data_IF_198780334469
#
_entry.id   IF_198780334469
#
_cell.length_a   1.000
_cell.length_b   1.000
_cell.length_c   1.000
_cell.angle_alpha   90.00
_cell.angle_beta   90.00
_cell.angle_gamma   90.00
#
_symmetry.space_group_name_H-M   'P 1'
#
loop_
_entity.id
_entity.type
_entity.pdbx_description
1 polymer ?
#
# COMPACT_ATOMS: atom_id res chain seq x y z
N UNK A 1 -7.14 3.75 0.18
CA UNK A 1 -7.82 4.98 -0.79
C UNK A 1 -8.93 3.67 -1.04
N UNK A 2 -10.28 4.09 -2.13
CA UNK A 2 -10.98 3.52 -2.65
C UNK A 2 -10.94 3.82 -4.31
N UNK A 3 -10.89 2.63 -5.10
CA UNK A 3 -11.17 2.35 -6.52
C UNK A 3 -11.89 1.37 -7.23
N UNK A 4 -12.31 1.52 -7.98
CA UNK A 4 -13.90 0.38 -8.61
C UNK A 4 -13.48 -0.71 -7.70
N UNK A 5 -14.04 -0.61 -6.61
CA UNK A 5 -14.66 -1.64 -5.99
C UNK A 5 -13.49 -2.61 -5.07
N UNK A 6 -12.05 -1.88 -5.52
CA UNK A 6 -10.88 -1.81 -4.14
C UNK A 6 -10.44 -1.33 -3.29
N UNK A 7 -10.41 -1.67 -2.13
CA UNK A 7 -9.74 -1.27 -1.15
C UNK A 7 -8.16 -1.06 -1.55
N UNK A 8 -7.52 -0.37 -1.22
CA UNK A 8 -6.00 0.23 -1.20
C UNK A 8 -5.40 0.64 -0.16
N UNK A 9 -4.63 -0.32 0.63
CA UNK A 9 -4.82 -0.40 2.31
C UNK A 9 -2.58 -0.29 2.44
N UNK A 10 -2.33 0.05 3.34
CA UNK A 10 -0.96 0.53 3.47
C UNK A 10 -1.21 0.29 5.35
N UNK A 11 -0.21 -1.16 5.60
CA UNK A 11 -0.25 -0.94 6.93
C UNK A 11 1.58 -0.92 7.43
N UNK A 12 1.02 -0.57 8.65
CA UNK A 12 2.54 -0.66 9.71
C UNK A 12 2.87 -1.34 10.44
N UNK A 13 3.84 -1.05 11.07
CA UNK A 13 5.06 -2.11 11.78
C UNK A 13 6.19 -2.60 10.94
N UNK A 14 7.14 -2.08 12.13
CA UNK A 14 8.87 -2.80 10.78
C UNK A 14 8.77 -4.41 10.85
N UNK A 15 9.36 -4.64 9.97
CA UNK A 15 9.00 -5.95 9.34
C UNK A 15 7.76 -6.73 8.76
N UNK A 16 6.85 -5.87 9.17
CA UNK A 16 4.92 -6.17 8.71
C UNK A 16 4.72 -5.64 7.62
N UNK A 17 4.71 -4.20 7.64
CA UNK A 17 4.48 -3.38 6.39
C UNK A 17 4.30 -3.42 5.19
N UNK A 18 3.04 -3.78 4.66
CA UNK A 18 2.59 -4.12 3.29
C UNK A 18 1.73 -2.82 2.77
N UNK A 19 1.65 -3.02 1.22
CA UNK A 19 0.77 -3.01 0.13
C UNK A 19 -0.14 -3.68 0.32
N UNK A 20 -1.58 -3.48 0.43
CA UNK A 20 -2.61 -4.26 0.22
C UNK A 20 -3.65 -3.62 -1.11
N UNK A 21 -3.93 -4.82 -1.64
CA UNK A 21 -5.23 -4.38 -2.23
C UNK A 21 -6.84 -5.48 -1.93
N UNK A 22 -7.57 -5.23 -1.23
CA UNK A 22 -8.43 -5.85 -0.46
C UNK A 22 -9.79 -5.46 -1.56
N UNK A 23 -10.48 -6.86 -1.10
CA UNK A 23 -11.70 -6.60 -1.86
C UNK A 23 -12.93 -5.56 -0.94
N UNK A 24 -13.29 -4.67 -1.55
CA UNK A 24 -14.14 -3.76 -0.83
C UNK A 24 -15.02 -4.51 0.09
N UNK A 25 -15.99 -5.29 -0.54
CA UNK A 25 -17.54 -5.82 -0.62
C UNK A 25 -16.90 -7.11 0.77
N UNK A 26 -16.28 -7.72 0.81
CA UNK A 26 -15.93 -8.84 1.32
C UNK A 26 -14.58 -9.11 2.51
N UNK A 27 -13.87 -7.82 2.34
CA UNK A 27 -12.86 -7.60 2.74
C UNK A 27 -11.52 -8.65 2.81
N UNK A 28 -12.24 -9.59 1.90
CA UNK A 28 -10.82 -10.72 1.42
C UNK A 28 -9.46 -9.83 0.63
N UNK A 29 -8.43 -10.37 0.97
CA UNK A 29 -7.30 -9.47 0.85
C UNK A 29 -6.78 -10.62 -0.91
N UNK A 30 -6.74 -9.22 -2.16
CA UNK A 30 -6.59 -9.86 -3.41
C UNK A 30 -4.71 -9.99 -3.60
N UNK A 31 -4.49 -8.98 -3.10
CA UNK A 31 -2.65 -8.93 -3.26
C UNK A 31 -2.02 -8.36 -2.16
N UNK A 32 -0.86 -8.66 -2.25
CA UNK A 32 -0.16 -7.72 -0.98
C UNK A 32 1.25 -7.76 -1.27
N UNK A 33 2.19 -6.45 -0.78
CA UNK A 33 3.31 -6.14 -1.67
C UNK A 33 3.95 -6.05 0.04
N UNK A 34 4.92 -6.61 0.25
CA UNK A 34 5.91 -6.10 1.94
C UNK A 34 6.59 -5.38 1.36
N UNK A 35 6.69 -4.27 2.34
CA UNK A 35 7.61 -3.47 2.19
C UNK A 35 9.42 -3.36 2.96
N UNK A 36 10.68 -3.03 2.85
CA UNK A 36 11.57 -3.86 3.27
C UNK A 36 11.73 -3.38 4.75
N UNK A 37 12.26 -4.58 5.66
CA UNK A 37 11.76 -4.81 6.73
C UNK A 37 12.33 -3.36 7.77
N UNK A 38 12.94 -2.64 7.19
CA UNK A 38 13.43 -1.23 8.27
C UNK A 38 12.48 -0.24 7.88
N UNK A 39 11.25 -0.17 6.93
CA UNK A 39 10.26 0.38 6.60
C UNK A 39 8.66 0.88 7.40
N UNK A 40 8.35 1.30 7.95
CA UNK A 40 6.95 1.76 8.78
C UNK A 40 6.11 2.44 7.63
N UNK A 41 5.26 1.46 7.40
CA UNK A 41 4.18 2.35 6.03
C UNK A 41 3.27 3.09 6.49
N UNK A 42 2.94 3.99 6.06
CA UNK A 42 2.05 4.78 6.74
C UNK A 42 0.65 5.52 5.49
N UNK A 43 0.86 6.86 5.22
CA UNK A 43 -0.48 7.32 4.54
C UNK A 43 -0.06 6.68 3.17
N UNK A 44 -1.02 6.63 1.94
CA UNK A 44 -1.06 5.84 0.93
C UNK A 44 -2.50 6.51 0.22
N UNK A 45 -1.84 7.32 -0.89
CA UNK A 45 -2.82 8.17 -1.95
C UNK A 45 -2.30 7.52 -3.19
N UNK A 46 -3.41 7.67 -4.05
CA UNK A 46 -3.55 7.80 -5.56
C UNK A 46 -2.78 8.78 -6.87
N UNK A 47 -2.52 8.59 -7.45
CA UNK A 47 -2.54 9.76 -8.72
C UNK A 47 -1.94 9.47 -10.00
N UNK A 48 -3.28 9.06 -10.45
CA UNK A 48 -3.33 8.17 -11.91
C UNK A 48 -3.23 7.03 -11.54
N UNK A 49 -2.15 6.45 -12.52
CA UNK A 49 -1.79 4.75 -12.17
C UNK A 49 -0.70 4.54 -11.53
N UNK A 50 -0.76 5.54 -10.33
CA UNK A 50 0.33 5.33 -9.17
C UNK A 50 -0.05 5.43 -7.95
N UNK A 51 0.46 4.48 -7.11
CA UNK A 51 0.36 4.84 -5.69
C UNK A 51 1.43 5.23 -5.11
N UNK A 52 1.19 6.38 -4.22
CA UNK A 52 2.08 6.75 -3.24
C UNK A 52 2.16 6.97 -1.42
N UNK A 53 2.97 6.05 -1.51
CA UNK A 53 2.94 5.67 -0.21
C UNK A 53 4.00 6.48 0.83
N UNK A 54 3.55 7.05 1.97
CA UNK A 54 4.64 7.20 2.79
C UNK A 54 5.09 6.56 3.77
N UNK A 55 6.35 6.71 4.45
CA UNK A 55 7.07 6.03 5.76
C UNK A 55 6.95 6.75 7.08
N UNK A 56 7.12 6.12 7.89
CA UNK A 56 7.18 6.74 9.51
C UNK A 56 8.81 6.74 9.36
N UNK A 57 8.90 7.63 10.14
CA UNK A 57 10.54 8.38 10.37
C UNK A 57 11.95 8.18 9.13
N UNK A 58 11.48 7.31 8.16
CA UNK A 58 12.27 7.02 7.42
C UNK A 58 13.03 7.97 6.18
N UNK A 59 11.98 9.09 6.37
CA UNK A 59 11.68 9.70 4.98
C UNK A 59 11.89 9.69 3.78
N UNK A 60 11.58 7.91 3.35
CA UNK A 60 11.44 7.39 2.09
C UNK A 60 9.76 7.59 1.78
N UNK A 61 9.61 8.08 0.69
CA UNK A 61 8.43 8.20 0.01
C UNK A 61 8.69 6.99 -0.81
N UNK A 62 7.73 5.82 -1.67
CA UNK A 62 7.32 4.83 -2.51
C UNK A 62 6.28 5.25 -3.56
N UNK A 63 6.65 4.44 -4.36
CA UNK A 63 5.81 4.82 -6.13
C UNK A 63 5.57 3.60 -6.13
N UNK A 64 4.20 2.90 -6.48
CA UNK A 64 4.19 1.90 -7.35
C UNK A 64 3.24 1.83 -8.51
N UNK A 65 3.67 1.22 -9.19
CA UNK A 65 2.61 0.84 -10.65
C UNK A 65 1.29 -0.12 -9.85
N UNK A 66 -0.18 1.01 -9.99
CA UNK A 66 -1.28 0.25 -9.93
C UNK A 66 -1.90 -0.65 -9.79
N UNK A 67 -1.59 -1.10 -11.55
CA UNK A 67 -1.78 -2.33 -11.96
C UNK A 67 -1.25 -3.60 -11.76
N UNK A 68 0.28 -3.59 -11.10
CA UNK A 68 1.43 -4.27 -11.03
C UNK A 68 1.42 -4.53 -9.80
N UNK A 69 1.18 -3.85 -8.94
CA UNK A 69 2.14 -2.98 -7.15
C UNK A 69 3.14 -3.68 -6.94
N UNK A 70 4.01 -3.06 -8.34
CA UNK A 70 5.49 -3.00 -8.57
C UNK A 70 6.34 -1.50 -8.32
#
# INVERSE_FOLDING_TARGET
>A
MIDAGILYESTGGYGESTLREVDLTTGRLLRAVRLPQRVFGEGLTAWGERLIQLSWQSKTGFVFDKASLT
#
